data_IF_655782735670
#
_entry.id   IF_655782735670
#
_cell.length_a   1.000
_cell.length_b   1.000
_cell.length_c   1.000
_cell.angle_alpha   90.00
_cell.angle_beta   90.00
_cell.angle_gamma   90.00
#
_symmetry.space_group_name_H-M   'P 1'
#
loop_
_entity.id
_entity.type
_entity.pdbx_description
1 polymer ?
#
# COMPACT_ATOMS: atom_id res chain seq x y z
N UNK A 1 -5.73 21.38 16.10
CA UNK A 1 -7.30 20.67 14.84
C UNK A 1 -6.13 19.85 13.33
N UNK A 2 -7.05 18.97 12.73
CA UNK A 2 -6.90 18.12 11.84
C UNK A 2 -6.25 19.20 10.43
N UNK A 3 -5.78 19.21 9.94
CA UNK A 3 -5.16 19.83 8.62
C UNK A 3 -5.64 19.04 7.64
N UNK A 4 -7.03 20.19 6.74
CA UNK A 4 -7.68 18.54 5.52
C UNK A 4 -6.56 19.27 4.32
N UNK A 5 -5.81 20.27 4.54
CA UNK A 5 -4.95 20.43 3.11
C UNK A 5 -4.63 18.90 2.36
N UNK A 6 -4.43 18.92 1.66
CA UNK A 6 -3.61 17.76 0.44
C UNK A 6 -2.17 17.37 1.09
N UNK A 7 -2.14 16.59 0.82
CA UNK A 7 -0.32 16.43 1.20
C UNK A 7 0.29 16.92 0.19
N UNK A 8 1.00 17.75 0.07
CA UNK A 8 2.18 18.14 -1.12
C UNK A 8 2.64 17.25 -2.55
N UNK A 9 3.02 16.09 -1.42
CA UNK A 9 3.42 14.63 -2.22
C UNK A 9 2.01 14.07 -3.34
N UNK A 10 0.53 14.54 -2.49
CA UNK A 10 -0.25 13.66 -3.17
C UNK A 10 -0.58 13.52 -5.20
N UNK A 11 0.22 14.79 -5.19
CA UNK A 11 0.41 15.18 -7.20
C UNK A 11 0.78 14.33 -7.41
N UNK A 12 1.81 13.67 -7.11
CA UNK A 12 2.67 12.77 -7.64
C UNK A 12 2.29 10.99 -7.90
N UNK A 13 1.49 10.46 -7.32
CA UNK A 13 0.65 9.65 -6.93
C UNK A 13 0.04 8.91 -8.00
N UNK A 14 0.46 7.85 -8.86
CA UNK A 14 -0.11 7.25 -9.77
C UNK A 14 -1.37 6.96 -9.64
N UNK A 15 -2.01 6.59 -8.33
CA UNK A 15 -3.52 6.29 -8.07
C UNK A 15 -4.42 7.80 -8.40
N UNK A 16 -3.34 8.92 -9.03
CA UNK A 16 -4.40 10.33 -9.63
C UNK A 16 -4.74 9.47 -10.97
N UNK A 17 -3.66 9.26 -11.31
CA UNK A 17 -4.57 8.82 -13.30
C UNK A 17 -5.37 7.76 -13.48
N UNK A 18 -5.52 6.34 -12.40
CA UNK A 18 -6.26 5.47 -12.13
C UNK A 18 -7.62 6.07 -11.88
N UNK A 19 -7.53 6.69 -10.88
CA UNK A 19 -9.01 7.43 -10.43
C UNK A 19 -9.61 8.08 -11.59
N UNK A 20 -9.09 9.39 -12.30
CA UNK A 20 -8.89 9.55 -13.07
C UNK A 20 -10.18 8.92 -14.21
N UNK A 21 -8.95 7.83 -14.66
CA UNK A 21 -9.51 6.73 -15.96
C UNK A 21 -10.76 6.07 -14.99
N UNK A 22 -10.91 5.73 -14.13
CA UNK A 22 -11.89 5.14 -13.46
C UNK A 22 -13.19 6.80 -13.50
N UNK A 23 -12.77 7.27 -13.31
CA UNK A 23 -13.99 8.13 -13.50
C UNK A 23 -14.63 8.21 -14.80
N UNK A 24 -13.41 8.79 -16.04
CA UNK A 24 -14.28 8.91 -17.10
C UNK A 24 -15.08 8.11 -17.71
N UNK A 25 -14.27 6.00 -17.19
CA UNK A 25 -15.26 4.79 -17.47
C UNK A 25 -15.99 5.03 -16.81
N UNK A 26 -16.78 5.26 -15.56
CA UNK A 26 -18.20 5.77 -14.61
C UNK A 26 -19.30 6.28 -15.44
N UNK A 27 -18.71 7.56 -16.22
CA UNK A 27 -19.36 8.55 -16.64
C UNK A 27 -19.85 7.96 -17.96
N UNK A 28 -19.16 7.45 -18.49
CA UNK A 28 -19.62 6.48 -20.26
C UNK A 28 -20.16 5.39 -19.77
N UNK A 29 -19.96 4.65 -18.98
CA UNK A 29 -20.25 3.47 -18.58
C UNK A 29 -20.84 3.08 -17.31
N UNK A 30 -22.24 3.54 -16.75
CA UNK A 30 -22.76 3.84 -15.19
C UNK A 30 -22.63 2.34 -15.10
N UNK A 31 -22.37 2.34 -13.61
CA UNK A 31 -21.56 1.06 -12.90
C UNK A 31 -20.33 0.30 -13.58
N UNK A 32 -19.42 1.28 -14.17
CA UNK A 32 -18.21 0.35 -14.49
C UNK A 32 -17.45 0.10 -13.03
N UNK A 33 -17.20 1.28 -12.35
CA UNK A 33 -16.86 1.29 -10.66
C UNK A 33 -17.50 -0.15 -9.56
N UNK A 34 -18.49 -0.37 -9.93
CA UNK A 34 -18.87 -1.29 -9.11
C UNK A 34 -19.02 -2.71 -9.59
N UNK A 35 -19.05 -2.95 -11.23
CA UNK A 35 -18.95 -4.28 -11.41
C UNK A 35 -17.11 -4.44 -11.91
N UNK A 36 -16.05 -3.66 -11.74
CA UNK A 36 -14.97 -3.76 -11.19
C UNK A 36 -14.87 -4.70 -9.51
N UNK A 37 -15.41 -3.82 -8.98
CA UNK A 37 -15.68 -4.09 -7.33
C UNK A 37 -16.03 -5.81 -7.44
N UNK A 38 -17.23 -5.62 -8.06
CA UNK A 38 -18.11 -6.83 -7.77
C UNK A 38 -17.56 -7.97 -8.47
N UNK A 39 -16.51 -7.90 -9.31
CA UNK A 39 -15.67 -8.92 -10.23
C UNK A 39 -14.29 -9.12 -9.29
N UNK A 40 -13.65 -8.27 -8.58
CA UNK A 40 -12.83 -8.49 -7.07
C UNK A 40 -13.45 -9.31 -6.25
N UNK A 41 -14.37 -8.79 -6.01
CA UNK A 41 -15.06 -9.93 -4.80
C UNK A 41 -15.31 -10.95 -5.04
N UNK A 42 -15.52 -11.36 -6.07
CA UNK A 42 -15.86 -12.97 -6.68
C UNK A 42 -14.61 -13.42 -6.72
N UNK A 43 -13.61 -12.70 -6.79
CA UNK A 43 -12.24 -13.65 -8.00
C UNK A 43 -11.50 -13.54 -6.60
N UNK A 44 -11.49 -12.61 -5.41
CA UNK A 44 -11.08 -12.74 -4.04
C UNK A 44 -10.91 -13.91 -3.51
N UNK A 45 -11.79 -14.62 -3.31
CA UNK A 45 -12.02 -16.24 -2.08
C UNK A 45 -11.23 -16.87 -3.30
N UNK A 46 -11.16 -17.14 -4.36
CA UNK A 46 -10.51 -18.50 -5.34
C UNK A 46 -9.20 -17.81 -4.85
N UNK A 47 -8.86 -16.50 -4.77
CA UNK A 47 -7.32 -16.57 -5.02
C UNK A 47 -6.90 -16.66 -3.49
N UNK A 48 -7.38 -16.26 -2.48
CA UNK A 48 -7.24 -16.20 -1.19
C UNK A 48 -6.92 -18.27 -0.73
N UNK A 49 -7.50 -18.71 -1.23
CA UNK A 49 -7.56 -19.97 -1.23
C UNK A 49 -6.29 -20.31 -1.46
N UNK A 50 -6.05 -20.05 -2.56
CA UNK A 50 -4.38 -20.10 -3.06
C UNK A 50 -3.38 -19.69 -2.74
N UNK A 51 -3.54 -18.35 -2.26
CA UNK A 51 -1.96 -17.92 -1.61
C UNK A 51 -2.16 -16.88 -0.23
N UNK A 52 -3.28 -17.28 0.41
CA UNK A 52 -3.38 -16.50 1.66
C UNK A 52 -2.61 -17.34 2.54
N UNK A 53 -2.63 -19.00 2.50
CA UNK A 53 -1.62 -19.51 3.78
C UNK A 53 -0.14 -19.27 3.60
N UNK A 54 0.19 -17.79 4.53
CA UNK A 54 1.08 -17.86 5.11
C UNK A 54 1.49 -17.15 6.36
N UNK A 55 2.40 -18.09 7.06
CA UNK A 55 2.40 -18.01 8.84
C UNK A 55 2.93 -16.52 8.74
N UNK A 56 2.32 -15.74 9.72
CA UNK A 56 2.99 -14.50 9.86
C UNK A 56 4.21 -14.44 11.17
N UNK A 57 5.13 -14.16 10.48
CA UNK A 57 6.21 -14.14 12.17
C UNK A 57 5.84 -12.85 13.03
N UNK A 58 6.89 -12.70 13.88
CA UNK A 58 6.50 -11.23 14.80
C UNK A 58 8.17 -10.38 14.51
N UNK A 59 8.31 -9.40 13.92
CA UNK A 59 9.36 -8.64 13.75
C UNK A 59 10.34 -8.64 14.61
N UNK A 60 11.59 -8.97 14.86
CA UNK A 60 12.55 -9.43 15.53
C UNK A 60 13.05 -7.78 16.29
N UNK A 61 12.59 -6.77 15.95
CA UNK A 61 12.76 -5.25 16.83
C UNK A 61 11.64 -4.49 17.64
N UNK A 62 10.32 -4.89 16.46
CA UNK A 62 9.14 -4.00 17.01
C UNK A 62 8.00 -4.74 17.45
N UNK A 63 8.26 -6.43 17.41
CA UNK A 63 7.48 -7.37 17.55
C UNK A 63 6.08 -7.26 16.78
N UNK A 64 5.91 -6.65 15.67
CA UNK A 64 4.48 -6.39 14.64
C UNK A 64 4.40 -7.28 13.91
N UNK A 65 3.53 -7.67 13.37
CA UNK A 65 3.47 -9.08 12.44
C UNK A 65 4.18 -8.43 11.04
N UNK A 66 4.58 -9.73 10.72
CA UNK A 66 5.54 -9.76 9.27
C UNK A 66 5.83 -11.21 8.92
N UNK A 67 5.80 -10.80 7.12
CA UNK A 67 6.35 -12.14 6.46
C UNK A 67 7.75 -12.30 6.12
N UNK A 68 8.49 -11.57 6.76
CA UNK A 68 10.17 -11.62 7.20
C UNK A 68 10.56 -11.81 8.64
N UNK A 69 11.54 -11.36 8.84
CA UNK A 69 12.38 -12.00 10.18
C UNK A 69 12.31 -9.98 10.90
N UNK A 70 11.85 -8.72 9.77
CA UNK A 70 12.17 -7.68 10.43
C UNK A 70 10.76 -7.28 9.43
N UNK A 71 9.99 -6.17 10.26
CA UNK A 71 8.90 -5.45 9.23
C UNK A 71 9.80 -4.44 8.67
N UNK A 72 8.72 -4.24 6.96
CA UNK A 72 9.39 -3.01 6.20
C UNK A 72 9.55 -1.76 6.97
N UNK A 73 8.59 -1.14 7.72
CA UNK A 73 8.80 -0.08 8.49
C UNK A 73 10.32 -0.54 9.27
N UNK A 74 10.69 -1.17 9.88
CA UNK A 74 11.64 -1.42 10.75
C UNK A 74 13.06 -1.48 9.88
N UNK A 75 13.07 -1.93 8.55
CA UNK A 75 13.46 -2.29 7.75
C UNK A 75 13.93 -0.72 6.97
N UNK A 76 13.17 0.28 6.87
CA UNK A 76 13.28 1.50 6.30
C UNK A 76 13.58 2.48 7.19
N UNK A 77 14.03 2.54 8.42
CA UNK A 77 14.50 3.11 9.55
C UNK A 77 15.68 2.89 9.62
N UNK A 78 16.23 1.84 9.18
CA UNK A 78 17.49 1.30 9.73
C UNK A 78 18.59 1.92 8.11
N UNK A 79 17.44 1.52 7.37
CA UNK A 79 18.09 2.20 6.01
C UNK A 79 18.47 4.03 5.69
N UNK A 80 17.41 4.23 6.59
CA UNK A 80 17.41 5.88 6.41
C UNK A 80 18.59 6.26 7.90
N UNK A 81 18.92 5.21 8.98
CA UNK A 81 19.82 5.60 9.95
C UNK A 81 21.18 5.36 9.47
N UNK A 82 21.43 4.41 8.87
CA UNK A 82 22.86 4.12 7.69
C UNK A 82 23.15 5.10 6.63
N UNK A 83 22.14 5.56 5.76
CA UNK A 83 22.29 6.70 5.19
C UNK A 83 22.44 8.02 5.54
N UNK A 84 21.89 8.31 6.80
CA UNK A 84 22.16 9.33 7.96
C UNK A 84 23.41 9.16 8.25
N UNK A 85 24.05 8.20 8.43
CA UNK A 85 25.34 7.78 9.50
C UNK A 85 26.66 8.55 8.01
N UNK A 86 26.37 8.00 6.83
CA UNK A 86 27.07 8.32 5.86
C UNK A 86 27.26 9.55 5.27
N UNK A 87 26.39 10.64 5.43
CA UNK A 87 26.03 11.79 4.97
C UNK A 87 26.99 12.85 6.20
N UNK A 88 26.44 12.05 7.33
CA UNK A 88 26.70 13.15 8.55
C UNK A 88 28.65 12.53 9.20
N UNK A 89 29.18 11.59 8.18
CA UNK A 89 30.41 10.93 8.63
C UNK A 89 30.72 10.19 10.21
N UNK A 90 29.33 10.17 10.83
CA UNK A 90 29.63 9.36 11.83
C UNK A 90 29.60 7.87 12.11
#
# INVERSE_FOLDING_TARGET
EADFSECPYAVEAFRAEIRDWLNEMEEKHPGTKYQILRSYDKLFPILAKHYAKRKLNRCKICGQPTTGEICKACQFKLQVHEKAKERFNL
#
